data_IF_923961346482
#
_entry.id   IF_923961346482
#
_cell.length_a   1.000
_cell.length_b   1.000
_cell.length_c   1.000
_cell.angle_alpha   90.00
_cell.angle_beta   90.00
_cell.angle_gamma   90.00
#
_symmetry.space_group_name_H-M   'P 1'
#
loop_
_entity.id
_entity.type
_entity.pdbx_description
1 polymer ?
#
# COMPACT_ATOMS: atom_id res chain seq x y z
N UNK A 1 21.04 28.77 -36.95
CA UNK A 1 20.84 28.39 -36.20
C UNK A 1 19.59 27.56 -35.46
N UNK A 2 20.33 26.05 -35.19
CA UNK A 2 18.66 25.23 -34.73
C UNK A 2 17.73 25.77 -33.68
N UNK A 3 16.81 25.55 -33.56
CA UNK A 3 16.01 26.04 -32.37
C UNK A 3 16.73 25.56 -31.41
N UNK A 4 16.61 26.24 -30.30
CA UNK A 4 17.07 25.60 -28.51
C UNK A 4 15.84 24.81 -27.62
N UNK A 5 16.76 23.76 -27.61
CA UNK A 5 15.74 22.98 -27.30
C UNK A 5 15.05 22.97 -25.63
N UNK A 6 14.45 23.97 -25.60
CA UNK A 6 14.02 24.14 -23.87
C UNK A 6 12.96 23.36 -23.38
N UNK A 7 12.87 22.94 -21.94
CA UNK A 7 13.14 21.74 -21.72
C UNK A 7 12.00 20.80 -21.37
N UNK A 8 11.57 19.95 -22.39
CA UNK A 8 10.54 19.02 -21.82
C UNK A 8 10.55 18.17 -20.42
N UNK A 9 12.13 18.10 -20.06
CA UNK A 9 12.26 17.80 -19.03
C UNK A 9 12.09 17.71 -17.54
N UNK A 10 11.60 19.54 -17.40
CA UNK A 10 11.45 19.80 -16.27
C UNK A 10 9.95 20.07 -15.85
N UNK A 11 9.05 20.26 -17.16
CA UNK A 11 7.39 19.89 -17.08
C UNK A 11 7.14 18.32 -16.31
N UNK A 12 7.66 17.58 -17.15
CA UNK A 12 7.26 15.99 -16.65
C UNK A 12 7.47 15.58 -15.47
N UNK A 13 8.80 16.12 -14.98
CA UNK A 13 9.57 16.15 -13.46
C UNK A 13 8.66 16.55 -12.76
N UNK A 14 8.04 17.92 -12.73
CA UNK A 14 7.07 18.11 -11.87
C UNK A 14 5.80 18.13 -11.93
N UNK A 15 5.16 17.00 -12.83
CA UNK A 15 4.20 16.83 -13.01
C UNK A 15 4.26 14.82 -12.11
N UNK A 16 5.70 14.37 -12.24
CA UNK A 16 5.81 13.00 -11.22
C UNK A 16 5.74 13.84 -9.99
N UNK A 17 6.17 14.51 -9.41
CA UNK A 17 6.03 15.11 -7.95
C UNK A 17 4.96 15.14 -7.92
N UNK A 18 4.11 16.45 -8.23
CA UNK A 18 2.60 16.76 -7.77
C UNK A 18 1.79 15.22 -7.79
N UNK A 19 1.61 14.17 -8.57
CA UNK A 19 1.23 13.03 -8.75
C UNK A 19 1.98 12.22 -7.25
N UNK A 20 2.76 12.13 -6.87
CA UNK A 20 4.05 11.94 -5.70
C UNK A 20 3.59 12.46 -4.21
N UNK A 21 3.06 13.58 -4.83
CA UNK A 21 2.65 14.60 -3.26
C UNK A 21 1.58 14.31 -3.20
N UNK A 22 0.44 13.97 -4.20
CA UNK A 22 -1.17 13.51 -4.13
C UNK A 22 -1.49 11.94 -3.36
N UNK A 23 -0.23 11.33 -3.89
CA UNK A 23 0.00 9.80 -3.14
C UNK A 23 0.53 9.93 -2.33
N UNK A 24 1.29 10.51 -1.67
CA UNK A 24 1.85 11.02 -0.26
C UNK A 24 0.87 11.80 1.00
N UNK A 25 -0.05 13.05 0.54
CA UNK A 25 -1.21 13.20 1.23
C UNK A 25 -2.36 12.16 1.52
N UNK A 26 -2.44 11.45 0.83
CA UNK A 26 -3.05 9.98 1.12
C UNK A 26 -2.59 9.20 2.05
N UNK A 27 -1.62 9.42 2.27
CA UNK A 27 -0.50 8.36 3.02
C UNK A 27 -0.78 8.95 4.46
N UNK A 28 -0.40 10.76 4.28
CA UNK A 28 -0.53 11.20 5.84
C UNK A 28 -1.61 11.00 6.42
N UNK A 29 -2.65 11.54 5.17
CA UNK A 29 -4.54 11.28 6.02
C UNK A 29 -4.56 10.16 6.73
N UNK A 30 -4.09 8.79 6.43
CA UNK A 30 -4.34 7.53 6.60
C UNK A 30 -3.30 7.09 7.93
N UNK A 31 -2.22 8.08 8.12
CA UNK A 31 -1.73 7.83 9.61
C UNK A 31 -2.52 8.09 10.82
N UNK A 32 -2.06 7.52 12.01
CA UNK A 32 -2.66 7.86 12.88
C UNK A 32 -2.28 9.60 13.53
N UNK A 33 -3.12 10.55 13.94
CA UNK A 33 -3.05 11.30 14.41
C UNK A 33 -1.45 12.07 15.22
N UNK A 34 -1.06 13.05 14.27
CA UNK A 34 0.23 13.39 15.75
C UNK A 34 0.31 15.11 15.15
N UNK A 35 1.28 15.95 15.79
CA UNK A 35 1.77 17.17 15.45
C UNK A 35 2.58 17.06 14.25
N UNK A 36 3.85 16.12 14.75
CA UNK A 36 4.97 15.70 13.32
C UNK A 36 4.08 15.37 11.53
N UNK A 37 2.97 14.39 11.76
CA UNK A 37 1.96 14.29 10.72
C UNK A 37 1.20 15.53 10.43
N UNK A 38 0.11 15.91 11.39
CA UNK A 38 -0.28 17.20 10.85
C UNK A 38 0.45 18.62 10.09
N UNK A 39 1.71 18.74 10.43
CA UNK A 39 2.81 19.31 9.94
C UNK A 39 3.29 19.39 8.47
N UNK A 40 3.56 17.88 8.14
CA UNK A 40 3.77 17.63 7.14
C UNK A 40 2.24 17.58 6.22
N UNK A 41 0.76 17.28 6.41
CA UNK A 41 0.39 17.70 5.63
C UNK A 41 -0.24 19.21 5.39
N UNK A 42 -0.08 19.94 6.15
CA UNK A 42 0.18 21.55 6.30
C UNK A 42 0.80 21.74 4.58
N UNK A 43 2.19 21.23 5.05
CA UNK A 43 3.32 21.43 4.03
C UNK A 43 3.06 20.66 2.58
N UNK A 44 1.73 19.69 2.63
CA UNK A 44 2.09 19.01 1.32
C UNK A 44 0.64 19.48 0.85
N UNK A 45 -0.30 19.93 1.47
CA UNK A 45 -1.12 20.71 1.11
C UNK A 45 -0.92 22.27 0.46
N UNK A 46 -0.22 23.06 1.29
CA UNK A 46 0.29 23.94 0.81
C UNK A 46 2.08 24.48 0.77
N UNK A 47 2.25 23.87 -0.44
CA UNK A 47 3.95 23.56 -0.61
C UNK A 47 4.43 25.04 -0.74
N UNK A 48 4.58 25.99 0.04
CA UNK A 48 5.74 27.27 -0.23
C UNK A 48 6.86 27.25 -0.81
N UNK A 49 7.00 26.12 -1.56
CA UNK A 49 8.43 25.90 -2.42
C UNK A 49 8.89 26.61 -3.76
N UNK A 50 9.34 27.53 -4.05
CA UNK A 50 10.21 27.96 -5.09
C UNK A 50 11.00 27.08 -6.07
N UNK A 51 11.25 26.35 -5.67
CA UNK A 51 12.17 25.43 -6.36
C UNK A 51 11.72 23.76 -6.01
N UNK A 52 12.30 22.71 -6.99
CA UNK A 52 12.79 21.62 -7.67
C UNK A 52 13.26 20.41 -6.11
N UNK A 53 13.99 21.53 -5.16
CA UNK A 53 14.73 20.69 -4.31
C UNK A 53 14.16 20.73 -3.07
N UNK A 54 13.47 21.82 -2.95
CA UNK A 54 12.48 22.01 -1.38
C UNK A 54 11.15 20.82 -1.82
N UNK A 55 10.62 20.58 -2.56
CA UNK A 55 10.03 19.96 -2.91
C UNK A 55 10.35 18.78 -2.77
N UNK A 56 11.09 18.13 -3.25
CA UNK A 56 11.94 16.83 -3.29
C UNK A 56 12.06 16.25 -1.61
N UNK A 57 12.88 16.96 -1.33
CA UNK A 57 13.17 17.27 0.49
C UNK A 57 11.69 16.94 1.17
N UNK A 58 10.61 17.85 0.76
CA UNK A 58 9.51 17.36 1.86
C UNK A 58 8.42 16.45 1.40
N UNK A 59 8.93 15.30 -0.09
CA UNK A 59 8.57 14.44 -0.63
C UNK A 59 9.64 12.86 0.25
N UNK A 60 10.81 13.17 0.38
CA UNK A 60 11.76 12.29 1.43
C UNK A 60 11.17 12.62 2.72
N UNK A 61 10.93 13.55 3.34
CA UNK A 61 10.87 13.49 4.68
C UNK A 61 9.28 12.71 5.15
N UNK A 62 8.83 13.23 4.10
CA UNK A 62 7.15 12.44 3.97
C UNK A 62 6.97 11.17 3.75
N UNK A 63 8.12 10.84 3.03
CA UNK A 63 8.20 9.09 3.09
C UNK A 63 8.65 8.46 4.17
N UNK A 64 10.11 9.30 4.48
CA UNK A 64 10.42 8.33 5.43
C UNK A 64 9.42 8.53 6.76
N UNK A 65 8.50 9.60 7.21
CA UNK A 65 7.50 10.28 8.56
C UNK A 65 6.47 8.44 7.83
N UNK A 66 6.15 8.42 6.97
CA UNK A 66 5.39 7.38 7.01
C UNK A 66 5.83 6.04 7.06
N UNK A 67 6.75 5.92 6.71
CA UNK A 67 7.66 4.51 6.70
C UNK A 67 7.92 4.25 8.09
N UNK A 68 8.17 5.18 9.01
CA UNK A 68 8.28 4.86 10.70
C UNK A 68 6.84 5.06 11.21
N UNK A 69 5.88 5.15 10.53
CA UNK A 69 4.47 5.40 11.38
C UNK A 69 3.77 4.38 11.29
N UNK A 70 3.54 4.41 9.82
CA UNK A 70 2.22 3.33 8.90
C UNK A 70 2.45 1.67 9.49
N UNK A 71 1.90 0.93 10.17
CA UNK A 71 1.71 -0.48 10.30
C UNK A 71 1.06 -0.95 9.28
N UNK A 72 1.65 -2.54 8.90
CA UNK A 72 1.02 -3.16 8.00
C UNK A 72 0.67 -4.30 8.97
N UNK A 73 -0.72 -5.07 7.72
CA UNK A 73 -1.16 -6.14 8.10
C UNK A 73 -0.60 -6.95 7.35
N UNK A 74 -0.17 -8.65 7.08
CA UNK A 74 -0.45 -9.58 6.20
C UNK A 74 -1.55 -10.77 6.74
N UNK A 75 -1.93 -10.98 5.55
CA UNK A 75 -2.73 -11.78 5.15
C UNK A 75 -3.01 -12.85 4.36
N UNK A 76 -2.92 -13.92 4.80
CA UNK A 76 -3.02 -15.16 3.46
C UNK A 76 -4.00 -16.30 4.23
N UNK A 77 -4.37 -17.09 2.92
CA UNK A 77 -5.19 -18.47 3.25
C UNK A 77 -4.16 -19.55 2.94
N UNK A 78 -4.00 -20.78 4.00
CA UNK A 78 -2.72 -20.96 4.06
C UNK A 78 -3.14 -22.78 4.01
N UNK A 79 -2.69 -23.92 3.43
CA UNK A 79 -2.86 -25.40 3.53
C UNK A 79 -2.32 -25.84 5.19
N UNK A 80 -2.86 -26.08 5.97
CA UNK A 80 -2.18 -26.58 7.11
C UNK A 80 -0.62 -27.46 6.96
N UNK A 81 -0.07 -26.85 8.38
CA UNK A 81 1.19 -27.02 8.12
C UNK A 81 2.22 -25.94 7.08
N UNK A 82 1.44 -24.98 6.49
CA UNK A 82 2.52 -23.93 5.75
C UNK A 82 2.81 -22.67 6.21
N UNK A 83 2.65 -22.56 7.44
CA UNK A 83 2.53 -21.01 8.29
C UNK A 83 3.59 -20.37 7.70
N UNK A 84 5.03 -20.51 8.20
CA UNK A 84 5.99 -19.59 8.63
C UNK A 84 6.51 -19.77 6.90
N UNK A 85 6.48 -20.14 5.56
CA UNK A 85 7.51 -19.83 4.27
C UNK A 85 6.07 -18.70 3.65
N UNK A 86 4.97 -18.96 3.96
CA UNK A 86 3.97 -18.17 3.21
C UNK A 86 3.75 -16.59 3.34
N UNK A 87 4.56 -16.54 4.59
CA UNK A 87 4.50 -14.83 5.21
C UNK A 87 5.80 -13.98 5.22
N UNK A 88 7.07 -15.28 4.57
CA UNK A 88 8.07 -13.88 4.16
C UNK A 88 8.36 -13.11 3.45
N UNK A 89 7.89 -13.58 2.15
CA UNK A 89 7.78 -12.83 1.11
C UNK A 89 6.68 -11.81 1.14
N UNK A 90 5.79 -11.76 1.84
CA UNK A 90 4.68 -10.76 2.31
C UNK A 90 5.56 -9.52 3.10
N UNK A 91 6.29 -10.33 3.85
CA UNK A 91 6.77 -9.12 5.24
C UNK A 91 7.79 -8.50 4.49
N UNK A 92 8.44 -9.00 3.48
CA UNK A 92 9.35 -8.55 2.74
C UNK A 92 8.70 -7.23 1.33
N UNK A 93 7.41 -7.52 1.18
CA UNK A 93 6.71 -6.76 0.50
C UNK A 93 6.30 -5.48 1.37
N UNK A 94 6.27 -5.92 2.59
CA UNK A 94 5.75 -4.44 3.77
C UNK A 94 6.74 -3.87 3.95
N UNK A 95 8.02 -4.16 3.78
CA UNK A 95 8.90 -3.70 4.83
C UNK A 95 9.87 -2.32 4.24
N UNK A 96 8.79 -2.50 2.44
CA UNK A 96 9.13 -1.38 1.38
C UNK A 96 9.01 -0.40 2.25
N UNK A 97 7.69 -0.49 2.40
CA UNK A 97 6.40 1.00 2.92
C UNK A 97 6.35 0.69 4.62
N UNK A 98 6.83 -0.06 5.32
CA UNK A 98 6.48 0.51 6.83
C UNK A 98 8.06 0.02 7.48
N UNK A 99 8.50 0.36 8.88
CA UNK A 99 9.30 -0.33 9.41
C UNK A 99 9.00 -1.07 10.18
N UNK A 100 7.80 -0.78 10.69
CA UNK A 100 6.84 -1.91 12.07
C UNK A 100 6.85 -3.31 11.02
N UNK A 101 7.23 -3.82 12.48
CA UNK A 101 6.70 -5.82 11.61
C UNK A 101 5.43 -6.05 11.78
N UNK A 102 5.01 -6.71 10.33
CA UNK A 102 3.50 -6.53 10.13
C UNK A 102 3.50 -7.62 10.69
N UNK A 103 1.70 -7.42 11.66
CA UNK A 103 0.97 -8.36 11.65
C UNK A 103 0.34 -9.22 11.14
N UNK A 104 1.15 -10.41 11.46
CA UNK A 104 0.11 -11.65 10.82
C UNK A 104 -1.23 -12.51 10.74
N UNK A 105 -1.91 -12.24 9.91
CA UNK A 105 -3.28 -13.14 9.94
C UNK A 105 -3.18 -14.17 8.98
N UNK A 106 -4.08 -15.40 9.18
CA UNK A 106 -4.20 -16.14 8.16
C UNK A 106 -5.98 -17.39 8.77
N UNK A 107 -6.31 -17.49 7.53
CA UNK A 107 -6.94 -18.51 7.18
C UNK A 107 -6.42 -20.05 6.89
N UNK A 108 -7.08 -21.26 7.18
CA UNK A 108 -6.66 -22.90 6.82
C UNK A 108 -7.22 -22.38 5.63
N UNK A 109 -6.94 -23.51 4.35
CA UNK A 109 -7.53 -23.89 3.39
C UNK A 109 -8.35 -25.33 3.75
N UNK A 110 -9.18 -25.72 3.32
CA UNK A 110 -9.84 -25.43 2.42
C UNK A 110 -11.67 -24.30 3.05
N UNK A 111 -11.32 -24.43 4.67
CA UNK A 111 -11.71 -24.09 5.39
C UNK A 111 -12.65 -22.64 5.24
N UNK A 112 -12.09 -21.56 4.39
CA UNK A 112 -11.79 -20.52 4.34
C UNK A 112 -13.12 -20.14 2.97
N UNK A 113 -14.11 -20.98 3.32
CA UNK A 113 -15.24 -21.25 2.67
C UNK A 113 -16.21 -19.59 3.23
N UNK A 114 -16.41 -20.15 4.16
CA UNK A 114 -17.61 -19.00 4.88
C UNK A 114 -17.21 -17.90 6.42
N UNK A 115 -16.41 -19.01 6.99
CA UNK A 115 -15.47 -18.57 8.28
C UNK A 115 -13.81 -18.32 8.06
N UNK A 116 -13.91 -16.66 7.72
CA UNK A 116 -12.37 -16.55 8.02
C UNK A 116 -12.49 -15.34 8.75
N UNK A 117 -11.89 -16.01 10.21
CA UNK A 117 -11.80 -15.38 11.24
C UNK A 117 -10.25 -14.58 11.15
N UNK A 118 -9.73 -15.07 10.78
CA UNK A 118 -8.26 -14.74 10.09
C UNK A 118 -8.20 -13.19 9.14
N UNK A 119 -9.19 -13.34 7.79
CA UNK A 119 -9.61 -12.15 7.60
C UNK A 119 -10.64 -11.12 8.63
N UNK A 120 -11.43 -11.68 9.37
CA UNK A 120 -12.21 -10.53 9.93
C UNK A 120 -11.35 -9.64 10.93
N UNK A 121 -10.46 -10.49 11.34
CA UNK A 121 -9.31 -10.11 12.50
C UNK A 121 -8.85 -8.13 11.56
N UNK A 122 -8.46 -8.97 10.22
CA UNK A 122 -7.58 -7.29 10.04
C UNK A 122 -9.01 -6.56 9.07
N UNK A 123 -10.18 -6.66 8.78
CA UNK A 123 -10.83 -6.27 8.84
C UNK A 123 -11.00 -5.03 10.23
N UNK A 124 -11.19 -5.93 10.72
CA UNK A 124 -11.17 -5.20 12.65
C UNK A 124 -9.91 -3.86 12.79
N UNK A 125 -9.02 -4.35 12.10
CA UNK A 125 -7.62 -3.74 12.31
C UNK A 125 -7.89 -2.11 11.25
N UNK A 126 -8.35 -2.88 10.56
CA UNK A 126 -8.99 -1.52 9.09
C UNK A 126 -10.10 -0.80 9.44
N UNK A 127 -10.75 -1.08 10.27
CA UNK A 127 -11.72 -0.26 10.80
C UNK A 127 -11.35 0.68 11.42
N UNK A 128 -10.82 0.01 12.44
CA UNK A 128 -9.82 0.63 13.64
C UNK A 128 -8.89 2.15 13.52
N UNK A 129 -8.53 1.58 11.62
CA UNK A 129 -7.08 2.50 11.51
C UNK A 129 -6.26 2.17 11.98
N UNK A 130 -5.89 1.25 12.74
CA UNK A 130 -4.83 0.13 13.26
C UNK A 130 -3.31 -0.17 12.55
N UNK A 131 -4.32 -0.01 10.81
CA UNK A 131 -3.20 -0.65 9.78
C UNK A 131 -3.80 0.71 8.37
N UNK A 132 -2.69 0.72 7.78
CA UNK A 132 -2.16 1.29 6.84
C UNK A 132 -2.22 0.61 5.24
N UNK A 133 -1.88 -0.11 6.04
CA UNK A 133 -1.23 -1.52 4.60
C UNK A 133 -1.84 -2.71 4.84
N UNK A 134 -2.57 -3.53 4.08
CA UNK A 134 -2.90 -5.16 4.01
C UNK A 134 -2.40 -5.38 2.66
N UNK A 135 -1.30 -6.51 2.94
CA UNK A 135 -0.34 -7.45 2.02
C UNK A 135 -0.97 -9.00 1.83
N UNK A 136 -0.97 -9.32 0.79
CA UNK A 136 -1.86 -10.44 0.54
C UNK A 136 -0.90 -11.28 -0.45
N UNK A 137 -0.88 -13.00 -0.59
CA UNK A 137 0.13 -13.33 -1.80
C UNK A 137 -0.23 -13.42 -2.91
N UNK A 138 -1.35 -13.32 -3.54
CA UNK A 138 -2.41 -12.16 -4.38
C UNK A 138 -3.91 -12.26 -4.27
N UNK A 139 -4.58 -11.66 -5.00
CA UNK A 139 -5.84 -11.51 -4.67
C UNK A 139 -6.55 -12.41 -4.64
N UNK A 140 -6.68 -14.00 -4.94
CA UNK A 140 -6.92 -14.84 -4.87
C UNK A 140 -7.47 -15.42 -3.14
N UNK A 141 -6.50 -14.87 -2.41
CA UNK A 141 -6.54 -14.96 -1.56
C UNK A 141 -8.05 -13.83 -0.51
N UNK A 142 -8.55 -13.23 -1.10
CA UNK A 142 -9.51 -12.45 -0.71
C UNK A 142 -10.63 -13.31 -1.02
N UNK A 143 -11.79 -13.06 -0.48
CA UNK A 143 -13.11 -13.63 -1.02
C UNK A 143 -13.62 -13.45 -2.48
N UNK A 144 -13.73 -14.10 -3.63
CA UNK A 144 -13.92 -13.33 -4.88
C UNK A 144 -15.55 -12.78 -4.48
N UNK A 145 -15.89 -11.90 -5.87
CA UNK A 145 -16.93 -11.77 -6.30
C UNK A 145 -18.06 -12.86 -6.74
N UNK A 146 -19.01 -12.83 -6.00
CA UNK A 146 -19.94 -13.72 -6.15
C UNK A 146 -21.22 -13.16 -6.29
N UNK A 147 -22.18 -14.60 -7.37
CA UNK A 147 -23.78 -13.43 -7.90
C UNK A 147 -24.48 -13.66 -6.46
N UNK A 148 -24.47 -14.38 -5.79
CA UNK A 148 -25.21 -13.78 -4.94
C UNK A 148 -25.02 -13.21 -3.68
N UNK A 149 -25.68 -11.90 -3.45
CA UNK A 149 -25.62 -11.12 -2.03
C UNK A 149 -25.76 -11.68 -0.92
N UNK A 150 -25.57 -11.66 0.28
CA UNK A 150 -26.09 -11.52 1.69
C UNK A 150 -25.12 -11.08 2.09
N UNK A 151 -23.42 -10.08 1.92
CA UNK A 151 -23.09 -9.06 2.33
C UNK A 151 -22.21 -8.67 1.64
N UNK A 152 -22.32 -6.91 1.55
CA UNK A 152 -21.39 -6.33 -0.01
C UNK A 152 -20.13 -6.53 0.65
N UNK A 153 -19.97 -6.26 2.00
CA UNK A 153 -18.26 -6.28 3.04
C UNK A 153 -17.74 -7.54 2.61
N UNK A 154 -18.12 -8.76 2.17
CA UNK A 154 -17.38 -9.77 2.29
C UNK A 154 -17.05 -10.57 0.80
N UNK A 155 -17.13 -9.51 0.05
CA UNK A 155 -16.53 -9.64 -1.47
C UNK A 155 -15.08 -8.35 -1.66
N UNK A 156 -14.74 -9.63 -2.78
CA UNK A 156 -13.55 -8.58 -3.44
C UNK A 156 -13.64 -6.95 -3.45
N UNK A 157 -15.02 -6.63 -4.26
CA UNK A 157 -15.04 -5.33 -4.17
C UNK A 157 -15.27 -4.87 -3.11
N UNK A 158 -16.26 -5.65 -2.01
CA UNK A 158 -16.46 -5.00 -0.85
C UNK A 158 -15.35 -4.35 0.34
N UNK A 159 -14.31 -5.36 -0.06
CA UNK A 159 -13.30 -4.90 0.82
C UNK A 159 -12.52 -4.30 0.06
N UNK A 160 -12.25 -3.75 -0.82
CA UNK A 160 -11.54 -2.91 -1.75
C UNK A 160 -12.30 -1.55 -1.78
N UNK A 161 -13.68 -1.51 -1.42
CA UNK A 161 -14.42 -0.31 -1.03
C UNK A 161 -13.90 0.02 0.25
N UNK A 162 -13.85 -0.77 1.25
CA UNK A 162 -13.98 -0.61 2.99
C UNK A 162 -11.68 -0.25 2.89
N UNK A 163 -11.00 -0.67 2.09
CA UNK A 163 -9.98 -0.40 2.00
C UNK A 163 -9.94 1.15 1.57
N UNK A 164 -10.46 1.12 1.14
CA UNK A 164 -9.97 2.19 0.12
C UNK A 164 -10.86 4.01 0.89
N UNK A 165 -11.98 3.68 1.34
CA UNK A 165 -12.89 4.75 2.50
C UNK A 165 -11.92 5.03 3.53
N UNK A 166 -11.07 4.07 4.00
CA UNK A 166 -10.29 3.87 5.21
C UNK A 166 -8.99 4.05 4.51
N UNK A 167 -8.53 4.17 3.57
CA UNK A 167 -6.87 4.81 2.82
C UNK A 167 -5.79 4.02 3.55
N UNK A 168 -6.28 2.90 3.56
CA UNK A 168 -5.44 1.48 3.35
C UNK A 168 -5.03 0.79 2.41
N UNK A 169 -3.70 0.41 1.99
CA UNK A 169 -3.53 -0.11 0.64
C UNK A 169 -3.35 -1.82 0.79
N UNK A 170 -4.25 -2.14 -0.62
CA UNK A 170 -3.54 -3.22 -0.85
C UNK A 170 -2.89 -3.56 -1.65
N UNK A 171 -1.77 -4.81 -0.96
CA UNK A 171 -0.65 -5.21 -2.00
C UNK A 171 -0.44 -6.10 -2.15
N UNK A 172 -0.68 -7.09 -3.45
CA UNK A 172 0.21 -8.09 -3.51
C UNK A 172 1.46 -8.64 -3.90
N UNK A 173 2.02 -9.40 -3.07
CA UNK A 173 3.16 -10.03 -3.12
C UNK A 173 3.82 -10.48 -4.41
N UNK A 174 2.88 -11.34 -5.22
CA UNK A 174 3.04 -11.25 -6.18
C UNK A 174 3.04 -10.22 -7.12
N UNK A 175 2.71 -9.06 -6.86
CA UNK A 175 3.13 -8.09 -7.95
C UNK A 175 4.74 -8.00 -8.57
N UNK A 176 5.72 -8.87 -7.98
CA UNK A 176 7.12 -8.29 -8.17
C UNK A 176 7.84 -9.76 -8.80
N UNK A 177 7.17 -10.37 -9.11
CA UNK A 177 7.87 -11.51 -10.49
C UNK A 177 8.04 -10.38 -12.14
N UNK A 178 6.68 -9.03 -11.72
CA UNK A 178 6.91 -8.31 -12.69
C UNK A 178 7.69 -6.69 -12.87
N UNK A 179 8.56 -6.41 -11.84
CA UNK A 179 9.38 -4.95 -11.75
C UNK A 179 10.99 -5.31 -11.94
N UNK A 180 11.62 -6.46 -11.36
CA UNK A 180 12.93 -6.96 -12.43
C UNK A 180 13.27 -8.29 -12.37
N UNK A 181 12.63 -9.04 -12.73
CA UNK A 181 12.91 -10.53 -13.38
C UNK A 181 12.76 -10.47 -14.85
N UNK A 182 12.12 -9.74 -15.81
CA UNK A 182 11.93 -9.51 -17.05
C UNK A 182 12.36 -8.58 -17.84
N UNK A 183 13.40 -7.68 -17.39
CA UNK A 183 14.28 -7.15 -18.00
C UNK A 183 15.28 -7.51 -18.61
N UNK A 184 16.13 -8.42 -17.76
CA UNK A 184 17.47 -9.39 -17.70
C UNK A 184 17.28 -10.76 -18.98
N UNK A 185 16.10 -10.92 -18.83
CA UNK A 185 15.81 -12.27 -19.81
C UNK A 185 15.47 -12.56 -21.00
N UNK A 186 15.79 -11.37 -21.87
CA UNK A 186 15.08 -10.83 -23.42
C UNK A 186 15.91 -10.39 -24.25
N UNK A 187 17.70 -10.31 -23.99
CA UNK A 187 18.37 -10.03 -24.99
C UNK A 187 19.93 -11.47 -24.90
N UNK A 188 19.00 -12.48 -25.66
CA UNK A 188 20.15 -13.42 -25.73
C UNK A 188 19.57 -13.62 -27.21
#
# INVERSE_FOLDING_TARGET
>A
MPPEDFPRRSVAADAILGTRLETLLGWLLALPSSPATAVLIEEAERPSFTDSAGLRGLVARAEEHVKERATAAVYAVVPPGAGERAFADMETAAARYCTAKPLRHHDLAPLAGHERPGLRAVLELVEDRSVQILVVPSLDHLPPDGTGAEDSLWTLTGIRALLSARGVRLIAADHRRTLSGRMVGAAR
#
